data_IF_754508622985
#
_entry.id   IF_754508622985
#
_cell.length_a   1.000
_cell.length_b   1.000
_cell.length_c   1.000
_cell.angle_alpha   90.00
_cell.angle_beta   90.00
_cell.angle_gamma   90.00
#
_symmetry.space_group_name_H-M   'P 1'
#
loop_
_entity.id
_entity.type
_entity.pdbx_description
1 polymer ?
#
# COMPACT_ATOMS: atom_id res chain seq x y z
N UNK A 1 -27.00 -2.14 -40.19
CA UNK A 1 -25.48 -2.42 -39.85
C UNK A 1 -24.56 -1.09 -38.89
N UNK A 2 -25.04 0.21 -39.16
CA UNK A 2 -24.84 1.37 -38.13
C UNK A 2 -25.43 1.03 -36.74
N UNK A 3 -26.50 0.67 -36.49
CA UNK A 3 -27.37 0.63 -35.04
C UNK A 3 -26.31 -0.53 -34.07
N UNK A 4 -25.97 -1.65 -34.48
CA UNK A 4 -24.99 -2.90 -34.08
C UNK A 4 -24.03 -2.72 -33.92
N UNK A 5 -23.37 -1.58 -34.52
CA UNK A 5 -21.93 -1.48 -34.61
C UNK A 5 -21.84 -0.06 -32.99
N UNK A 6 -22.87 0.71 -33.32
CA UNK A 6 -23.08 1.96 -32.36
C UNK A 6 -23.20 1.00 -30.71
N UNK A 7 -24.34 0.20 -30.39
CA UNK A 7 -24.30 -0.51 -29.33
C UNK A 7 -23.25 -1.91 -29.01
N UNK A 8 -22.21 -2.10 -29.83
CA UNK A 8 -21.13 -2.38 -29.64
C UNK A 8 -19.95 -1.65 -29.12
N UNK A 9 -19.88 -0.61 -29.62
CA UNK A 9 -19.04 0.47 -29.21
C UNK A 9 -19.55 1.19 -27.67
N UNK A 10 -20.89 1.74 -27.51
CA UNK A 10 -20.93 1.68 -26.24
C UNK A 10 -20.53 0.60 -25.11
N UNK A 11 -21.10 -0.67 -25.85
CA UNK A 11 -20.72 -2.01 -24.77
C UNK A 11 -19.22 -2.21 -24.28
N UNK A 12 -18.22 -1.67 -25.18
CA UNK A 12 -17.04 -1.95 -25.02
C UNK A 12 -16.53 -0.73 -23.79
N UNK A 13 -17.33 0.11 -24.29
CA UNK A 13 -16.58 1.79 -23.31
C UNK A 13 -17.48 2.06 -21.80
N UNK A 14 -18.57 0.90 -21.62
CA UNK A 14 -19.35 0.89 -20.27
C UNK A 14 -18.37 0.61 -19.14
N UNK A 15 -17.79 -0.82 -19.31
CA UNK A 15 -17.66 -1.86 -18.17
C UNK A 15 -15.93 -1.15 -17.48
N UNK A 16 -15.01 -0.34 -18.17
CA UNK A 16 -14.20 0.35 -17.02
C UNK A 16 -14.75 1.47 -16.03
N UNK A 17 -15.67 2.13 -16.44
CA UNK A 17 -16.21 3.18 -15.56
C UNK A 17 -17.02 2.54 -14.02
N UNK A 18 -17.71 0.99 -14.40
CA UNK A 18 -18.76 0.93 -13.48
C UNK A 18 -17.81 0.47 -12.23
N UNK A 19 -16.45 -0.17 -12.70
CA UNK A 19 -15.75 -0.86 -11.68
C UNK A 19 -14.64 0.70 -11.08
N UNK A 20 -14.60 1.34 -11.60
CA UNK A 20 -14.29 3.10 -11.29
C UNK A 20 -15.19 3.14 -9.78
N UNK A 21 -15.80 3.30 -10.32
CA UNK A 21 -17.45 3.64 -9.46
C UNK A 21 -17.73 3.12 -8.45
N UNK A 22 -17.80 1.97 -8.17
CA UNK A 22 -17.75 0.91 -7.17
C UNK A 22 -16.37 0.94 -5.77
N UNK A 23 -15.47 1.30 -6.13
CA UNK A 23 -14.20 1.27 -5.10
C UNK A 23 -13.99 2.73 -4.61
N UNK A 24 -14.45 3.93 -5.55
CA UNK A 24 -14.54 5.09 -4.67
C UNK A 24 -16.18 5.33 -3.59
N UNK A 25 -16.43 4.28 -2.68
CA UNK A 25 -16.88 4.30 -1.56
C UNK A 25 -16.80 3.52 -0.43
N UNK A 26 -15.33 3.38 -0.55
CA UNK A 26 -14.86 2.80 0.84
C UNK A 26 -14.43 3.71 1.80
N UNK A 27 -15.22 3.88 2.88
CA UNK A 27 -14.99 4.67 4.00
C UNK A 27 -13.42 4.79 4.46
N UNK A 28 -12.75 5.85 4.70
CA UNK A 28 -11.43 5.74 5.40
C UNK A 28 -11.42 5.63 6.73
N UNK A 29 -12.56 5.52 7.41
CA UNK A 29 -12.51 5.28 8.99
C UNK A 29 -12.08 3.94 9.18
N UNK A 30 -12.08 3.14 8.08
CA UNK A 30 -11.93 1.86 7.75
C UNK A 30 -10.46 1.33 7.42
N UNK A 31 -10.02 2.28 7.12
CA UNK A 31 -8.19 2.01 6.98
C UNK A 31 -8.19 2.85 8.01
N UNK A 32 -8.10 3.29 9.43
CA UNK A 32 -7.72 4.04 10.25
C UNK A 32 -6.71 2.70 11.54
N UNK A 33 -6.00 3.24 11.93
CA UNK A 33 -5.00 2.52 12.92
C UNK A 33 -3.65 1.54 11.91
N UNK A 34 -3.54 0.75 13.11
CA UNK A 34 -2.14 0.21 12.44
C UNK A 34 -1.96 -1.18 11.77
N UNK A 35 -1.39 -1.46 10.25
CA UNK A 35 -1.33 -2.37 9.19
C UNK A 35 0.36 -2.58 8.71
N UNK A 36 0.38 -4.21 8.72
CA UNK A 36 1.53 -4.66 8.45
C UNK A 36 1.44 -4.17 6.36
N UNK A 37 2.25 -3.59 5.80
CA UNK A 37 3.03 -3.60 4.09
C UNK A 37 2.77 -5.39 4.35
N UNK A 38 2.71 -5.99 4.07
CA UNK A 38 3.06 -7.27 3.57
C UNK A 38 3.48 -8.11 2.06
N UNK A 39 3.02 -7.39 1.00
CA UNK A 39 3.28 -7.43 -0.41
C UNK A 39 3.09 -6.39 -0.94
N UNK A 40 3.78 -5.98 -2.16
CA UNK A 40 3.96 -5.08 -2.98
C UNK A 40 4.20 -5.28 -4.61
N UNK A 41 3.04 -4.53 -5.32
CA UNK A 41 3.40 -4.36 -6.87
C UNK A 41 4.34 -2.96 -7.30
N UNK A 42 4.98 -2.67 -7.91
CA UNK A 42 5.38 -1.90 -8.25
C UNK A 42 6.06 -1.21 -9.95
N UNK A 43 5.53 -0.21 -10.25
CA UNK A 43 5.95 0.12 -12.04
C UNK A 43 7.23 0.82 -11.59
N UNK A 44 7.42 1.09 -10.72
CA UNK A 44 9.26 1.60 -10.78
C UNK A 44 10.31 0.96 -11.10
N UNK A 45 11.08 2.12 -11.50
CA UNK A 45 12.24 1.36 -12.46
C UNK A 45 13.05 0.54 -11.81
N UNK A 46 13.41 0.50 -10.71
CA UNK A 46 14.54 -0.40 -10.12
C UNK A 46 13.82 -1.37 -9.10
N UNK A 47 12.20 -1.37 -8.95
CA UNK A 47 11.98 -2.47 -7.76
C UNK A 47 11.69 -3.73 -8.32
N UNK A 48 12.25 -4.07 -9.59
CA UNK A 48 12.26 -5.57 -9.94
C UNK A 48 13.44 -6.21 -9.53
N UNK A 49 14.54 -5.33 -9.25
CA UNK A 49 15.88 -5.82 -8.92
C UNK A 49 16.23 -5.46 -7.66
N UNK A 50 15.75 -4.35 -6.80
CA UNK A 50 15.67 -4.00 -5.50
C UNK A 50 14.45 -5.41 -4.94
N UNK A 51 13.58 -5.63 -5.21
CA UNK A 51 12.55 -5.94 -4.29
C UNK A 51 12.83 -7.11 -3.30
N UNK A 52 13.92 -8.16 -3.57
CA UNK A 52 13.86 -8.50 -2.76
C UNK A 52 14.59 -8.72 -1.79
N UNK A 53 15.05 -7.43 -0.90
CA UNK A 53 15.62 -6.57 0.04
C UNK A 53 14.33 -5.99 0.87
N UNK A 54 13.37 -5.76 0.06
CA UNK A 54 12.30 -5.33 0.96
C UNK A 54 11.29 -5.47 2.12
N UNK A 55 11.69 -5.13 3.32
CA UNK A 55 10.95 -5.69 4.50
C UNK A 55 9.55 -5.68 4.39
N UNK A 56 8.60 -6.02 5.46
CA UNK A 56 7.53 -5.74 6.16
C UNK A 56 7.80 -4.26 6.18
N UNK A 57 6.51 -3.12 5.56
CA UNK A 57 6.79 -2.20 6.77
C UNK A 57 5.62 -1.98 7.86
N UNK A 58 5.39 -1.13 8.49
CA UNK A 58 4.49 -0.72 9.42
C UNK A 58 3.69 0.64 9.27
N UNK A 59 3.18 0.94 9.22
CA UNK A 59 1.89 1.99 8.85
C UNK A 59 1.02 2.06 9.85
N UNK A 60 0.30 3.22 10.53
CA UNK A 60 -0.39 3.65 10.83
C UNK A 60 -1.37 4.81 10.65
N UNK A 61 -2.85 4.68 10.23
CA UNK A 61 -3.21 5.58 9.27
C UNK A 61 -4.72 6.42 10.26
N UNK A 62 -4.17 7.63 10.00
CA UNK A 62 -4.85 8.67 10.75
C UNK A 62 -6.15 9.41 9.87
N UNK A 63 -6.82 10.52 10.49
CA UNK A 63 -7.69 11.26 10.08
C UNK A 63 -7.45 12.94 10.84
N UNK A 64 -6.50 13.26 9.45
CA UNK A 64 -6.73 15.31 10.50
C UNK A 64 -7.99 15.65 10.75
N UNK A 65 -8.26 16.77 11.57
CA UNK A 65 -9.42 17.45 11.46
C UNK A 65 -10.45 17.82 10.04
N UNK A 66 -8.78 18.21 9.00
CA UNK A 66 -9.92 18.57 7.90
C UNK A 66 -10.15 16.93 6.70
N UNK A 67 -10.36 16.07 7.45
CA UNK A 67 -9.99 14.67 7.16
C UNK A 67 -9.38 14.22 6.37
N UNK A 68 -8.37 14.55 6.23
CA UNK A 68 -7.06 14.40 5.27
C UNK A 68 -6.40 13.14 5.68
N UNK A 69 -5.70 11.80 5.62
CA UNK A 69 -5.01 10.97 5.74
C UNK A 69 -3.84 11.04 6.00
N UNK A 70 -3.59 11.01 7.39
CA UNK A 70 -2.40 11.26 7.85
C UNK A 70 -1.50 9.83 7.97
N UNK A 71 -0.49 9.43 7.43
CA UNK A 71 0.04 8.19 7.90
C UNK A 71 1.52 8.13 8.18
N UNK A 72 1.56 7.60 9.48
CA UNK A 72 3.22 7.10 9.98
C UNK A 72 3.12 5.36 9.85
N UNK A 73 4.31 6.06 8.90
CA UNK A 73 5.47 4.57 8.27
C UNK A 73 6.85 4.33 8.53
N UNK A 74 7.13 3.13 8.86
CA UNK A 74 8.22 2.59 9.24
C UNK A 74 9.28 2.16 7.91
N UNK A 75 10.37 2.56 7.59
CA UNK A 75 10.86 1.95 6.23
C UNK A 75 12.64 1.78 6.61
N UNK A 76 12.70 0.47 6.02
CA UNK A 76 14.28 0.25 6.01
C UNK A 76 15.28 0.76 5.49
N UNK A 77 16.10 1.83 5.90
CA UNK A 77 17.45 2.23 5.11
C UNK A 77 18.32 1.68 5.65
N UNK A 78 19.33 1.61 4.80
CA UNK A 78 20.77 1.03 5.34
C UNK A 78 20.94 0.68 6.42
N UNK A 79 20.16 -0.47 6.99
CA UNK A 79 20.18 -0.94 8.25
C UNK A 79 20.13 -0.28 9.47
N UNK A 80 19.16 0.81 8.80
CA UNK A 80 18.25 1.66 10.04
C UNK A 80 16.65 1.26 9.98
N UNK A 81 15.89 1.67 10.65
CA UNK A 81 14.54 2.05 10.55
C UNK A 81 13.84 3.66 10.81
N UNK A 82 13.56 4.15 9.70
CA UNK A 82 13.56 5.79 9.61
C UNK A 82 12.00 5.52 9.77
N UNK A 83 11.00 6.39 10.13
CA UNK A 83 9.67 6.64 10.10
C UNK A 83 9.47 8.37 9.63
N UNK A 84 8.55 7.92 8.74
CA UNK A 84 8.32 8.83 7.79
C UNK A 84 6.78 9.09 8.01
N UNK A 85 6.64 10.23 8.14
CA UNK A 85 5.01 11.19 7.66
C UNK A 85 4.10 11.44 6.96
N UNK A 86 3.20 11.13 5.85
CA UNK A 86 2.96 11.86 4.96
C UNK A 86 1.55 12.24 5.29
N UNK A 87 1.02 13.13 5.01
CA UNK A 87 -0.68 13.68 4.83
C UNK A 87 -0.79 13.62 3.47
N UNK A 88 -2.41 12.69 3.39
CA UNK A 88 -2.64 12.84 1.85
C UNK A 88 -3.89 13.62 1.84
N UNK A 89 -4.17 14.74 0.70
CA UNK A 89 -5.59 15.70 0.87
C UNK A 89 -6.47 14.37 0.06
N UNK A 90 -7.89 14.85 1.11
CA UNK A 90 -8.90 14.01 0.39
C UNK A 90 -9.12 14.84 -0.87
N UNK A 91 -10.02 14.53 -2.21
CA UNK A 91 -10.18 14.62 -3.24
C UNK A 91 -11.64 14.91 -2.74
N UNK A 92 -12.19 15.56 -4.04
CA UNK A 92 -13.92 16.02 -3.72
C UNK A 92 -14.61 14.96 -4.26
N UNK A 93 -13.74 13.65 -5.12
CA UNK A 93 -14.34 12.73 -5.92
C UNK A 93 -14.23 11.15 -5.16
N UNK A 94 -15.07 11.69 -3.57
CA UNK A 94 -15.39 10.16 -2.66
C UNK A 94 -14.05 10.40 -1.80
N UNK A 95 -13.92 9.04 -1.73
CA UNK A 95 -12.35 8.99 -0.89
C UNK A 95 -11.19 8.36 -1.69
N UNK A 96 -10.91 9.31 -2.50
CA UNK A 96 -9.10 9.33 -3.44
C UNK A 96 -8.44 10.18 -2.52
N UNK A 97 -7.74 10.01 -2.27
CA UNK A 97 -6.41 11.15 -1.81
C UNK A 97 -5.72 11.41 -2.58
N UNK A 98 -4.70 12.58 -2.42
CA UNK A 98 -3.59 13.09 -3.23
C UNK A 98 -2.43 13.94 -2.58
N UNK A 99 -1.64 13.97 -2.92
CA UNK A 99 -0.23 15.10 -2.30
C UNK A 99 0.21 15.04 -3.92
N UNK A 100 0.47 16.09 -4.68
CA UNK A 100 0.97 16.65 -5.68
C UNK A 100 2.34 16.81 -5.15
N UNK A 101 2.87 17.04 -4.09
CA UNK A 101 4.07 17.67 -3.39
C UNK A 101 4.93 16.89 -2.81
N UNK A 102 4.59 15.21 -2.88
CA UNK A 102 4.82 14.40 -2.70
C UNK A 102 4.82 13.35 -3.97
N UNK A 103 4.27 14.09 -5.13
CA UNK A 103 4.07 12.94 -6.48
C UNK A 103 2.74 12.32 -6.35
N UNK A 104 1.84 12.05 -5.36
CA UNK A 104 0.95 10.99 -5.30
C UNK A 104 -0.29 11.85 -5.75
N UNK A 105 -0.74 11.14 -7.35
CA UNK A 105 -2.09 12.04 -7.68
C UNK A 105 -2.73 11.25 -6.95
N UNK A 106 -3.06 9.69 -7.08
CA UNK A 106 -4.38 8.80 -6.83
C UNK A 106 -3.53 8.02 -5.34
N UNK A 107 -4.53 8.34 -4.84
CA UNK A 107 -4.39 6.75 -3.17
C UNK A 107 -6.21 6.73 -2.92
N UNK A 108 -5.95 5.16 -3.22
CA UNK A 108 -7.48 4.56 -2.99
C UNK A 108 -7.20 3.06 -2.34
N UNK A 109 -8.42 2.34 -1.60
CA UNK A 109 -8.51 1.34 -1.69
C UNK A 109 -9.36 0.43 -2.67
N UNK A 110 -8.41 -0.25 -2.78
CA UNK A 110 -9.02 -1.49 -4.41
C UNK A 110 -9.80 -2.54 -3.66
N UNK A 111 -9.87 -3.18 -2.38
CA UNK A 111 -10.07 -4.33 -1.85
C UNK A 111 -10.44 -4.48 -0.52
N UNK A 112 -11.27 -4.65 0.36
CA UNK A 112 -11.00 -4.61 1.93
C UNK A 112 -12.19 -5.44 2.02
N UNK A 113 -12.02 -6.41 3.54
CA UNK A 113 -13.20 -6.54 3.87
C UNK A 113 -13.00 -6.28 5.66
N UNK A 114 -12.52 -4.99 5.44
CA UNK A 114 -12.48 -3.87 6.81
C UNK A 114 -12.15 -4.24 8.24
N UNK A 115 -11.66 -5.49 8.12
CA UNK A 115 -11.00 -6.16 9.85
C UNK A 115 -9.76 -6.31 9.85
N UNK A 116 -9.33 -7.62 8.61
CA UNK A 116 -7.74 -8.18 8.23
C UNK A 116 -6.76 -7.39 7.45
N UNK A 117 -7.95 -7.11 6.32
CA UNK A 117 -6.82 -6.99 5.09
C UNK A 117 -7.25 -5.85 4.74
N UNK A 118 -6.30 -5.00 3.53
CA UNK A 118 -6.76 -3.97 2.51
C UNK A 118 -5.66 -4.69 1.38
N UNK A 119 -6.30 -3.72 0.26
CA UNK A 119 -5.42 -3.63 -1.01
C UNK A 119 -5.26 -2.53 -1.17
N UNK A 120 -4.34 -1.51 -1.38
CA UNK A 120 -4.59 -0.62 -1.94
C UNK A 120 -3.56 0.31 -2.80
N UNK A 121 -4.15 0.96 -3.73
CA UNK A 121 -3.27 1.80 -4.70
C UNK A 121 -3.00 2.79 -4.68
N UNK A 122 -1.87 3.14 -4.93
CA UNK A 122 -1.03 4.45 -5.18
C UNK A 122 -0.69 4.57 -6.76
N UNK A 123 -1.06 5.85 -7.47
CA UNK A 123 -0.63 6.63 -8.77
C UNK A 123 0.49 7.34 -8.40
N UNK A 124 1.48 7.47 -8.83
CA UNK A 124 2.44 8.12 -8.57
C UNK A 124 3.19 8.91 -9.40
N UNK A 125 3.22 10.40 -9.82
CA UNK A 125 3.44 11.15 -10.97
C UNK A 125 4.52 12.32 -10.37
N UNK A 126 6.26 11.86 -10.77
CA UNK A 126 7.18 12.82 -9.75
C UNK A 126 8.03 13.22 -11.31
N UNK A 127 8.09 14.68 -11.31
CA UNK A 127 9.23 15.08 -12.37
C UNK A 127 8.82 13.97 -13.88
N UNK A 128 9.57 13.76 -14.40
CA UNK A 128 9.42 12.95 -15.74
C UNK A 128 9.06 11.60 -15.69
N UNK A 129 8.58 10.99 -14.38
CA UNK A 129 8.69 9.80 -13.82
C UNK A 129 7.32 9.86 -13.20
N UNK A 130 6.27 8.64 -14.28
CA UNK A 130 5.09 8.10 -13.62
C UNK A 130 5.01 6.50 -13.14
N UNK A 131 4.54 6.35 -12.37
CA UNK A 131 4.46 4.92 -12.23
C UNK A 131 3.00 4.54 -10.93
N UNK A 132 3.09 3.28 -10.64
CA UNK A 132 2.09 2.47 -9.75
C UNK A 132 1.95 1.93 -9.11
N UNK A 133 1.97 1.98 -7.78
CA UNK A 133 1.93 1.00 -6.89
C UNK A 133 0.54 0.16 -6.30
N UNK A 134 0.67 -1.47 -5.99
CA UNK A 134 -0.22 -1.71 -5.15
C UNK A 134 0.21 -2.26 -4.05
N UNK A 135 -0.32 -2.20 -2.90
CA UNK A 135 0.18 -2.84 -1.74
C UNK A 135 -0.82 -3.98 -1.04
N UNK A 136 -0.63 -4.53 -0.28
CA UNK A 136 -1.22 -5.67 0.51
C UNK A 136 -1.01 -4.81 2.30
N UNK A 137 -1.95 -4.31 2.56
CA UNK A 137 -1.91 -3.90 4.14
C UNK A 137 -2.57 -5.59 5.15
N UNK A 138 -2.05 -5.52 6.10
CA UNK A 138 -3.16 -6.50 7.02
C UNK A 138 -2.94 -6.14 7.90
N UNK A 139 -3.60 -6.76 9.15
CA UNK A 139 -3.86 -6.33 10.89
C UNK A 139 -2.88 -7.20 11.55
N UNK A 140 -1.98 -7.96 10.80
CA UNK A 140 -1.34 -8.35 11.76
C UNK A 140 0.18 -9.65 10.48
N UNK A 141 1.16 -9.55 11.18
CA UNK A 141 2.20 -10.26 10.34
C UNK A 141 2.00 -11.05 9.07
N UNK A 142 0.58 -11.43 9.04
CA UNK A 142 0.61 -12.83 8.08
C UNK A 142 -1.10 -12.47 7.40
N UNK A 143 -0.58 -12.47 6.15
CA UNK A 143 -1.75 -12.44 5.41
C UNK A 143 -2.58 -13.80 5.03
N UNK A 144 -3.96 -13.76 5.40
CA UNK A 144 -5.33 -14.74 5.05
C UNK A 144 -4.95 -14.94 3.15
N UNK A 145 -5.09 -16.41 2.68
CA UNK A 145 -4.99 -16.63 1.70
C UNK A 145 -5.61 -16.36 0.45
N UNK A 146 -6.59 -15.61 0.96
CA UNK A 146 -8.01 -14.50 0.46
C UNK A 146 -7.06 -12.83 0.15
N UNK A 147 -6.63 -12.58 0.92
CA UNK A 147 -5.70 -11.68 0.70
C UNK A 147 -4.96 -11.48 0.17
N UNK A 148 -4.20 -12.14 0.32
CA UNK A 148 -3.27 -12.75 -1.26
C UNK A 148 -3.40 -13.13 -2.68
N UNK A 149 -4.30 -14.03 -2.51
CA UNK A 149 -5.28 -13.84 -3.99
C UNK A 149 -5.60 -12.56 -4.64
N UNK A 150 -6.43 -11.90 -3.74
CA UNK A 150 -7.00 -10.34 -3.85
C UNK A 150 -5.80 -9.43 -4.49
N UNK A 151 -4.56 -9.47 -3.84
CA UNK A 151 -3.43 -8.61 -4.00
C UNK A 151 -2.73 -9.16 -5.65
N UNK A 152 -2.78 -10.42 -5.77
CA UNK A 152 -2.62 -10.63 -6.99
C UNK A 152 -3.26 -10.71 -8.48
N UNK A 153 -4.46 -10.51 -7.64
CA UNK A 153 -5.56 -10.51 -8.94
C UNK A 153 -5.42 -9.17 -9.40
N UNK A 154 -5.48 -8.35 -8.35
CA UNK A 154 -5.66 -6.89 -8.82
C UNK A 154 -4.14 -6.44 -9.31
N UNK A 155 -2.84 -6.75 -9.10
CA UNK A 155 -1.60 -6.72 -9.10
C UNK A 155 -1.58 -7.22 -10.75
N UNK A 156 -1.99 -8.12 -11.26
CA UNK A 156 -1.73 -8.78 -12.61
C UNK A 156 -3.38 -7.95 -13.26
N UNK A 157 -4.34 -7.42 -12.81
CA UNK A 157 -5.54 -7.08 -13.41
C UNK A 157 -5.09 -5.38 -14.05
N UNK A 158 -4.73 -4.75 -13.18
CA UNK A 158 -3.88 -3.52 -13.72
C UNK A 158 -2.50 -3.24 -14.22
N UNK A 159 -1.97 -4.98 -14.92
CA UNK A 159 -1.01 -4.82 -15.67
C UNK A 159 0.44 -5.27 -14.91
N UNK A 160 0.73 -5.45 -13.77
CA UNK A 160 1.88 -5.61 -13.32
C UNK A 160 2.13 -7.06 -13.61
N UNK A 161 4.02 -7.18 -13.92
CA UNK A 161 4.35 -8.60 -14.03
C UNK A 161 4.75 -9.63 -12.85
N UNK A 162 5.00 -10.38 -13.14
CA UNK A 162 5.68 -11.07 -11.85
C UNK A 162 6.77 -10.66 -11.50
N UNK A 163 7.78 -10.18 -12.06
CA UNK A 163 8.95 -9.58 -11.67
C UNK A 163 8.94 -7.78 -10.61
N UNK A 164 7.28 -7.56 -11.03
CA UNK A 164 7.42 -6.63 -10.73
C UNK A 164 6.44 -6.76 -9.39
N UNK A 165 5.91 -7.69 -8.67
CA UNK A 165 5.38 -8.54 -7.76
C UNK A 165 6.49 -8.59 -6.68
N UNK A 166 6.44 -8.94 -5.26
CA UNK A 166 6.49 -9.20 -4.08
C UNK A 166 6.05 -9.23 -3.30
N UNK A 167 6.28 -10.44 -2.06
CA UNK A 167 5.65 -10.54 -0.93
C UNK A 167 7.44 -10.20 0.21
N UNK A 168 7.16 -9.27 0.75
CA UNK A 168 8.08 -8.55 1.73
C UNK A 168 8.30 -9.20 2.75
N UNK A 169 9.31 -9.49 3.22
CA UNK A 169 10.42 -10.03 4.17
C UNK A 169 10.37 -9.71 5.16
N UNK A 170 9.93 -10.36 6.65
CA UNK A 170 10.44 -10.41 8.08
C UNK A 170 12.03 -9.55 7.84
N UNK A 171 11.73 -8.29 8.79
CA UNK A 171 13.61 -7.93 9.05
C UNK A 171 14.42 -9.41 9.85
N UNK A 172 15.44 -9.39 8.85
CA UNK A 172 16.40 -9.99 10.17
C UNK A 172 16.80 -9.28 11.01
N UNK A 173 16.45 -9.62 12.37
CA UNK A 173 16.81 -9.19 13.47
C UNK A 173 17.76 -7.90 13.05
N UNK A 174 17.61 -6.74 13.94
CA UNK A 174 18.15 -6.27 14.22
C UNK A 174 19.60 -6.42 15.55
N UNK A 175 20.70 -6.73 14.69
CA UNK A 175 21.40 -7.11 15.81
C UNK A 175 22.33 -5.88 16.91
N UNK A 176 21.52 -5.63 17.62
CA UNK A 176 21.61 -4.66 18.56
C UNK A 176 22.83 -5.26 18.96
N UNK A 177 24.06 -4.76 18.20
CA UNK A 177 25.79 -4.53 19.03
C UNK A 177 25.35 -5.11 20.42
N UNK A 178 26.15 -5.79 21.04
CA UNK A 178 26.22 -5.85 22.40
C UNK A 178 26.90 -5.06 23.14
N UNK A 179 25.80 -4.02 23.83
CA UNK A 179 26.01 -3.30 24.90
C UNK A 179 25.92 -3.92 26.21
N UNK A 180 27.29 -4.31 26.41
CA UNK A 180 27.61 -4.85 27.53
C UNK A 180 26.59 -4.40 28.33
N UNK A 181 25.29 -5.22 28.98
CA UNK A 181 24.30 -4.85 29.89
C UNK A 181 24.30 -7.00 30.24
N UNK A 182 24.41 -7.63 31.13
CA UNK A 182 24.34 -9.13 31.53
C UNK A 182 23.01 -9.14 32.05
N UNK A 183 21.69 -8.73 31.19
CA UNK A 183 20.77 -9.41 31.77
C UNK A 183 19.66 -9.82 30.39
N UNK A 184 19.46 -10.55 30.22
CA UNK A 184 18.04 -10.81 29.36
C UNK A 184 16.89 -10.42 29.05
N UNK A 185 16.92 -9.16 28.31
CA UNK A 185 15.77 -8.17 28.00
C UNK A 185 14.89 -9.38 27.83
N UNK A 186 13.60 -9.74 28.50
CA UNK A 186 12.34 -9.82 28.14
C UNK A 186 11.68 -9.09 27.32
N UNK A 187 11.79 -8.38 26.94
CA UNK A 187 11.21 -7.60 25.70
C UNK A 187 11.75 -8.46 24.25
N UNK A 188 10.85 -9.09 23.48
CA UNK A 188 11.05 -9.67 21.79
C UNK A 188 11.76 -8.40 21.18
N UNK A 189 13.09 -8.37 19.57
CA UNK A 189 13.30 -7.80 19.04
C UNK A 189 12.16 -6.92 18.42
N UNK A 190 12.39 -5.75 18.56
CA UNK A 190 11.17 -4.47 17.74
C UNK A 190 11.76 -4.26 16.23
N UNK A 191 11.21 -5.31 15.44
CA UNK A 191 11.11 -5.08 14.55
C UNK A 191 10.81 -3.64 13.35
N UNK A 192 11.32 -3.45 12.42
CA UNK A 192 11.11 -1.86 12.02
C UNK A 192 9.76 -1.38 11.73
N UNK A 193 8.70 -2.74 11.43
CA UNK A 193 7.50 -2.55 11.41
C UNK A 193 6.80 -1.94 12.67
N UNK A 194 7.55 -2.52 13.63
CA UNK A 194 7.01 -2.19 15.29
C UNK A 194 7.03 -0.64 15.62
N UNK A 195 8.04 -0.25 15.15
CA UNK A 195 8.60 1.34 15.50
C UNK A 195 7.15 2.32 14.83
N UNK A 196 6.22 2.05 13.84
CA UNK A 196 5.25 2.83 13.63
C UNK A 196 4.08 2.48 14.50
N UNK A 197 4.27 1.90 15.67
CA UNK A 197 2.80 1.32 16.14
C UNK A 197 3.12 1.79 17.75
N UNK A 198 3.92 2.50 18.18
CA UNK A 198 5.00 2.78 19.81
C UNK A 198 4.87 4.25 19.27
#
# INVERSE_FOLDING_TARGET
>A
MRGVLLAALLALLSVPQARALWLGRLNPNQLLGSWYVLAKASGEKDFAVEKATKNIEGVVVTLTPENNLKMLSSRHRLERCDLNVVELLRQASGWVFENPALGVVEFRVLSTNFRDYAVVFTQLEFADEAFSTVELYSRSELASQEAVHLFAKWSKGLGFLSQQQAQLQRDRLLQESPARSSQPSHFPPVTCAHKAFQ
#
